data_IF_284342643997
#
_entry.id   IF_284342643997
#
_cell.length_a   1.000
_cell.length_b   1.000
_cell.length_c   1.000
_cell.angle_alpha   90.00
_cell.angle_beta   90.00
_cell.angle_gamma   90.00
#
_symmetry.space_group_name_H-M   'P 1'
#
loop_
_entity.id
_entity.type
_entity.pdbx_description
1 polymer ?
#
# COMPACT_ATOMS: atom_id res chain seq x y z
N UNK A 1 -47.16 -37.98 33.55
CA UNK A 1 -46.18 -38.52 32.65
C UNK A 1 -46.39 -37.84 31.00
N UNK A 2 -45.43 -36.81 30.64
CA UNK A 2 -45.47 -36.62 29.26
C UNK A 2 -45.90 -35.35 29.00
N UNK A 3 -45.98 -34.05 29.16
CA UNK A 3 -46.06 -32.67 28.60
C UNK A 3 -45.35 -31.78 29.14
N UNK A 4 -44.06 -31.98 27.87
CA UNK A 4 -42.49 -31.03 28.11
C UNK A 4 -42.08 -32.14 26.66
N UNK A 5 -42.52 -31.30 25.90
CA UNK A 5 -41.39 -31.25 24.23
C UNK A 5 -41.72 -30.39 23.50
N UNK A 6 -42.89 -29.99 23.48
CA UNK A 6 -43.55 -28.81 22.23
C UNK A 6 -42.55 -27.69 22.14
N UNK A 7 -41.79 -26.96 23.01
CA UNK A 7 -40.93 -25.88 23.38
C UNK A 7 -39.64 -25.82 22.73
N UNK A 8 -39.01 -26.96 22.97
CA UNK A 8 -37.67 -27.21 22.52
C UNK A 8 -37.74 -27.07 20.59
N UNK A 9 -39.09 -27.99 20.59
CA UNK A 9 -38.86 -27.95 18.77
C UNK A 9 -39.21 -26.41 17.75
N UNK A 10 -39.50 -25.81 18.20
CA UNK A 10 -39.61 -24.77 17.90
C UNK A 10 -38.67 -23.62 17.82
N UNK A 11 -37.63 -23.60 18.90
CA UNK A 11 -36.52 -23.08 19.00
C UNK A 11 -35.48 -23.95 18.27
N UNK A 12 -35.22 -25.24 17.96
CA UNK A 12 -34.62 -26.13 16.89
C UNK A 12 -35.17 -25.82 15.63
N UNK A 13 -36.21 -25.89 15.09
CA UNK A 13 -36.85 -25.07 13.58
C UNK A 13 -36.75 -23.54 13.35
N UNK A 14 -36.43 -22.63 14.13
CA UNK A 14 -36.27 -21.13 14.40
C UNK A 14 -34.48 -21.06 14.22
N UNK A 15 -33.45 -21.77 14.83
CA UNK A 15 -32.23 -22.27 14.75
C UNK A 15 -31.90 -22.77 13.42
N UNK A 16 -33.05 -23.89 12.67
CA UNK A 16 -32.43 -23.91 11.37
C UNK A 16 -33.17 -22.94 10.39
N UNK A 17 -34.04 -22.40 10.24
CA UNK A 17 -34.36 -21.26 9.76
C UNK A 17 -33.29 -20.51 9.31
N UNK A 18 -32.87 -19.78 10.39
CA UNK A 18 -32.39 -18.76 10.56
C UNK A 18 -30.99 -19.07 9.77
N UNK A 19 -30.65 -20.59 9.96
CA UNK A 19 -29.52 -21.30 9.29
C UNK A 19 -29.20 -21.26 7.30
N UNK A 20 -30.81 -20.87 6.97
CA UNK A 20 -30.88 -20.70 5.75
C UNK A 20 -30.66 -19.22 5.45
N UNK A 21 -29.92 -18.60 5.83
CA UNK A 21 -29.56 -17.47 4.87
C UNK A 21 -28.43 -17.70 4.49
N UNK A 22 -28.29 -18.15 3.00
CA UNK A 22 -27.06 -18.42 2.35
C UNK A 22 -26.50 -17.37 2.18
N UNK A 23 -24.95 -17.78 2.92
CA UNK A 23 -23.88 -16.74 3.50
C UNK A 23 -23.30 -16.22 1.63
N UNK A 24 -23.59 -15.05 1.52
CA UNK A 24 -23.01 -14.94 0.39
C UNK A 24 -21.53 -14.80 0.45
N UNK A 25 -21.26 -15.05 -0.55
CA UNK A 25 -19.40 -14.62 -0.42
C UNK A 25 -18.87 -13.45 -0.05
N UNK A 26 -18.74 -13.60 1.13
CA UNK A 26 -17.86 -12.27 1.56
C UNK A 26 -16.72 -11.97 1.75
N UNK A 27 -15.77 -11.19 0.82
CA UNK A 27 -14.50 -10.80 0.68
C UNK A 27 -14.43 -9.91 2.16
N UNK A 28 -13.14 -10.52 2.63
CA UNK A 28 -12.45 -9.67 3.85
C UNK A 28 -11.67 -8.10 2.95
N UNK A 29 -11.90 -7.11 4.10
CA UNK A 29 -11.03 -5.85 3.23
C UNK A 29 -9.60 -6.12 3.78
N UNK A 30 -8.77 -5.20 2.58
CA UNK A 30 -7.32 -5.28 3.25
C UNK A 30 -6.92 -4.32 3.84
N UNK A 31 -6.15 -4.91 4.79
CA UNK A 31 -5.77 -4.14 5.93
C UNK A 31 -4.09 -4.10 5.84
N UNK A 32 -3.95 -2.92 6.44
CA UNK A 32 -2.29 -3.08 6.81
C UNK A 32 -1.84 -3.74 7.87
N UNK A 33 -0.78 -4.43 6.97
CA UNK A 33 0.18 -5.21 8.44
C UNK A 33 1.19 -4.15 9.17
N UNK A 34 2.08 -3.92 8.42
CA UNK A 34 3.25 -3.21 8.73
C UNK A 34 3.37 -2.02 7.62
N UNK A 35 4.38 -0.89 8.05
CA UNK A 35 5.09 0.20 7.80
C UNK A 35 6.20 -0.02 7.98
N UNK A 36 7.48 -0.26 6.44
CA UNK A 36 8.93 0.04 6.93
C UNK A 36 9.06 1.21 5.96
N UNK A 37 10.57 1.72 6.31
CA UNK A 37 11.25 2.60 5.73
C UNK A 37 12.63 2.55 5.89
N UNK A 38 13.33 2.59 4.19
CA UNK A 38 14.48 2.73 4.56
C UNK A 38 15.06 3.35 3.14
N UNK A 39 16.38 2.99 3.24
CA UNK A 39 17.26 4.35 2.39
C UNK A 39 16.61 4.06 1.05
N UNK A 40 16.26 4.73 0.05
CA UNK A 40 16.11 4.74 -1.59
C UNK A 40 16.69 4.40 -1.83
N UNK A 41 17.03 2.94 -2.82
CA UNK A 41 18.12 2.46 -3.73
C UNK A 41 16.84 2.04 -5.21
N UNK A 42 17.90 2.70 -5.86
CA UNK A 42 17.82 2.01 -8.03
C UNK A 42 17.69 0.37 -7.59
N UNK A 43 18.45 0.01 -6.80
CA UNK A 43 18.84 -1.71 -6.51
C UNK A 43 17.48 -2.61 -6.21
N UNK A 44 17.56 -3.75 -6.25
CA UNK A 44 16.50 -4.41 -6.16
C UNK A 44 16.85 -5.14 -4.77
N UNK A 45 18.49 -5.29 -4.85
CA UNK A 45 18.83 -6.01 -3.47
C UNK A 45 18.87 -4.67 -2.39
N UNK A 46 18.59 -5.23 -1.32
CA UNK A 46 18.84 -4.20 -0.19
C UNK A 46 19.99 -3.91 0.07
N UNK A 47 20.94 -2.89 0.35
CA UNK A 47 22.46 -2.78 0.72
C UNK A 47 22.95 -3.45 1.42
N UNK A 48 23.81 -4.72 1.11
CA UNK A 48 24.50 -5.15 2.39
C UNK A 48 24.86 -4.80 3.73
N UNK A 49 24.73 -5.34 4.93
CA UNK A 49 24.63 -4.73 6.05
C UNK A 49 26.13 -4.68 6.07
N UNK A 50 26.64 -5.00 5.31
CA UNK A 50 28.71 -4.86 5.76
C UNK A 50 28.68 -3.43 4.91
N UNK A 51 28.48 -2.59 4.21
CA UNK A 51 28.48 -1.98 2.91
C UNK A 51 28.13 -0.11 3.77
N UNK A 52 28.93 0.41 4.58
CA UNK A 52 28.55 1.95 4.12
C UNK A 52 28.39 2.54 2.87
N UNK A 53 27.78 2.92 2.23
CA UNK A 53 27.87 3.67 0.70
C UNK A 53 27.42 5.05 1.51
N UNK A 54 28.52 6.04 0.95
CA UNK A 54 28.97 7.38 1.16
C UNK A 54 28.01 8.16 -0.12
N UNK A 55 26.52 8.57 0.45
CA UNK A 55 25.84 9.18 -0.60
C UNK A 55 26.40 10.63 -1.10
N UNK A 56 26.73 10.98 -1.89
CA UNK A 56 27.17 12.26 -1.89
C UNK A 56 25.75 13.27 -2.14
N UNK A 57 24.79 13.10 -2.55
CA UNK A 57 22.83 13.73 -2.20
C UNK A 57 22.84 13.69 -1.48
N UNK A 58 21.85 14.01 -0.64
CA UNK A 58 20.43 14.10 0.73
C UNK A 58 19.94 12.52 0.37
N UNK A 59 19.95 11.47 1.22
CA UNK A 59 19.76 10.54 1.32
C UNK A 59 17.92 10.70 1.48
N UNK A 60 17.34 10.43 0.47
CA UNK A 60 15.97 10.02 0.53
C UNK A 60 15.02 9.07 0.80
N UNK A 61 14.25 8.73 1.80
CA UNK A 61 13.58 7.93 2.42
C UNK A 61 12.34 7.15 1.37
N UNK A 62 12.97 5.78 1.50
CA UNK A 62 11.11 4.89 0.84
C UNK A 62 10.50 4.27 1.51
N UNK A 63 9.31 4.46 1.42
CA UNK A 63 8.48 4.05 2.59
C UNK A 63 7.80 2.21 1.74
N UNK A 64 7.53 1.48 2.24
CA UNK A 64 7.07 0.30 1.85
C UNK A 64 5.58 -0.34 3.02
N UNK A 65 4.90 -0.16 2.16
CA UNK A 65 3.47 -0.39 3.19
C UNK A 65 2.82 -2.39 2.93
N UNK A 66 2.37 -2.77 3.78
CA UNK A 66 2.43 -4.40 3.80
C UNK A 66 1.46 -4.61 4.16
N UNK A 67 0.58 -5.66 3.23
CA UNK A 67 -0.89 -5.71 3.85
C UNK A 67 -1.16 -7.48 3.67
N UNK A 68 -2.21 -7.47 4.40
CA UNK A 68 -3.04 -9.13 4.51
C UNK A 68 -3.35 -9.76 3.01
N UNK A 69 -3.34 -8.62 1.92
CA UNK A 69 -4.14 -9.51 0.72
C UNK A 69 -3.00 -9.11 -0.64
N UNK A 70 -2.70 -10.42 -1.06
CA UNK A 70 -1.19 -10.46 -2.23
C UNK A 70 -2.16 -11.24 -3.64
N UNK A 71 -1.66 -11.26 -4.69
CA UNK A 71 -2.12 -11.60 -6.11
C UNK A 71 -2.92 -13.17 -5.79
N UNK A 72 -1.97 -13.46 -5.29
CA UNK A 72 -3.41 -15.24 -5.39
C UNK A 72 -4.17 -14.92 -4.49
N UNK A 73 -4.56 -14.02 -3.51
CA UNK A 73 -5.99 -13.56 -3.27
C UNK A 73 -6.80 -13.50 -4.08
N UNK A 74 -6.10 -12.14 -4.67
CA UNK A 74 -6.98 -12.06 -6.27
C UNK A 74 -7.35 -12.96 -7.19
N UNK A 75 -6.80 -13.66 -7.60
CA UNK A 75 -6.99 -14.71 -8.52
C UNK A 75 -8.13 -15.93 -7.70
N UNK A 76 -8.04 -15.69 -6.24
CA UNK A 76 -8.75 -16.53 -5.44
C UNK A 76 -10.33 -15.87 -5.41
N UNK A 77 -10.15 -14.56 -4.91
CA UNK A 77 -11.40 -14.35 -5.08
C UNK A 77 -12.51 -13.93 -5.99
N UNK A 78 -11.84 -14.35 -7.17
CA UNK A 78 -12.22 -13.87 -8.59
C UNK A 78 -12.59 -14.71 -9.13
N UNK A 79 -12.79 -16.42 -8.81
CA UNK A 79 -13.23 -17.46 -8.89
C UNK A 79 -14.98 -17.42 -8.54
N UNK A 80 -14.94 -16.61 -7.19
CA UNK A 80 -16.32 -16.69 -6.77
C UNK A 80 -17.31 -15.10 -6.99
N UNK A 81 -16.58 -14.35 -7.89
CA UNK A 81 -17.34 -12.87 -7.77
C UNK A 81 -16.96 -13.04 -9.76
N UNK A 82 -18.27 -12.32 -9.98
CA UNK A 82 -18.36 -11.60 -11.66
C UNK A 82 -17.73 -10.42 -11.66
N UNK A 83 -17.34 -9.15 -10.48
CA UNK A 83 -16.22 -8.75 -10.63
C UNK A 83 -15.75 -8.18 -9.75
N UNK A 84 -14.34 -7.45 -9.85
CA UNK A 84 -13.58 -7.24 -8.76
C UNK A 84 -12.87 -6.27 -9.49
N UNK A 85 -13.14 -4.93 -8.26
CA UNK A 85 -12.88 -3.32 -8.66
C UNK A 85 -11.80 -3.37 -7.09
N UNK A 86 -10.90 -4.02 -6.85
CA UNK A 86 -10.12 -3.61 -5.40
C UNK A 86 -9.27 -2.16 -5.77
N UNK A 87 -8.91 -1.40 -5.02
CA UNK A 87 -8.53 0.05 -4.63
C UNK A 87 -8.15 0.15 -3.83
N UNK A 88 -6.82 0.42 -3.23
CA UNK A 88 -5.86 1.25 -2.14
C UNK A 88 -4.98 2.99 -2.38
N UNK A 89 -5.86 3.63 -1.69
CA UNK A 89 -5.26 5.18 -1.88
C UNK A 89 -4.23 5.05 -0.71
N UNK A 90 -3.32 5.59 -0.90
CA UNK A 90 -2.21 6.30 0.37
C UNK A 90 -2.20 7.61 -0.39
N UNK A 91 -2.48 8.33 1.21
CA UNK A 91 -2.33 9.92 1.14
C UNK A 91 -1.27 10.01 2.63
N UNK A 92 -0.59 10.62 2.17
CA UNK A 92 0.62 11.71 3.57
C UNK A 92 1.18 12.90 3.11
N UNK A 93 1.45 13.67 4.13
CA UNK A 93 1.25 14.89 4.30
C UNK A 93 2.45 15.38 5.31
N UNK A 94 3.23 16.20 5.44
CA UNK A 94 3.82 16.82 6.56
C UNK A 94 3.07 17.77 7.74
N UNK A 95 3.26 17.30 8.85
CA UNK A 95 2.88 18.14 10.15
C UNK A 95 2.81 19.76 9.68
N UNK A 96 1.92 20.73 9.21
CA UNK A 96 1.98 21.87 9.17
C UNK A 96 2.37 22.99 8.06
N UNK A 97 2.24 21.59 6.80
CA UNK A 97 2.15 21.67 5.56
C UNK A 97 1.09 21.58 4.89
N UNK A 98 0.29 22.47 3.88
CA UNK A 98 -0.62 22.35 2.86
C UNK A 98 -0.81 21.55 2.26
N UNK A 99 0.34 21.37 1.69
CA UNK A 99 0.36 19.68 0.38
C UNK A 99 0.33 18.58 1.09
N UNK A 100 -0.01 17.51 0.04
CA UNK A 100 -0.51 16.29 0.32
C UNK A 100 0.08 15.72 -1.12
N UNK A 101 0.55 14.52 -0.66
CA UNK A 101 0.79 13.24 -2.09
C UNK A 101 -0.24 12.44 -1.81
N UNK A 102 -0.92 12.12 -2.81
CA UNK A 102 -1.74 11.08 -3.01
C UNK A 102 -1.79 10.18 -3.99
N UNK A 103 -1.56 9.17 -3.79
CA UNK A 103 -1.35 8.08 -4.67
C UNK A 103 -2.56 6.79 -4.84
N UNK A 104 -3.08 6.21 -5.96
CA UNK A 104 -3.87 5.43 -6.02
C UNK A 104 -3.32 4.56 -6.40
N UNK A 105 -3.47 2.83 -5.96
CA UNK A 105 -2.92 1.69 -6.99
C UNK A 105 -4.11 0.84 -7.14
N UNK A 106 -3.94 0.06 -7.62
CA UNK A 106 -4.58 -1.49 -7.55
C UNK A 106 -4.49 -2.19 -6.12
N UNK A 107 -5.58 -2.74 -6.00
CA UNK A 107 -5.06 -3.54 -4.28
C UNK A 107 -4.55 -4.61 -4.88
N UNK A 108 -4.19 -5.68 -3.44
CA UNK A 108 -4.05 -6.93 -3.97
C UNK A 108 -2.31 -6.92 -4.09
N UNK A 109 -1.61 -6.10 -4.15
CA UNK A 109 -0.04 -5.66 -4.19
C UNK A 109 0.53 -6.49 -3.14
N UNK A 110 -0.09 -7.03 -2.19
CA UNK A 110 1.09 -7.37 -1.04
C UNK A 110 1.95 -6.46 -0.34
N UNK A 111 2.90 -5.46 -0.94
CA UNK A 111 3.74 -4.77 -0.55
C UNK A 111 3.53 -3.27 -1.82
N UNK A 112 2.91 -1.89 -1.06
CA UNK A 112 2.83 -0.70 -1.69
C UNK A 112 4.01 -0.05 -1.27
N UNK A 113 4.73 0.39 -2.20
CA UNK A 113 6.19 1.07 -2.52
C UNK A 113 5.38 2.58 -2.65
N UNK A 114 5.75 3.60 -1.17
CA UNK A 114 5.76 5.19 -1.38
C UNK A 114 6.56 5.85 -1.13
N UNK A 115 7.00 7.03 -2.00
CA UNK A 115 7.78 8.00 -1.66
C UNK A 115 9.42 7.66 -2.20
N UNK A 116 10.23 8.36 -2.73
CA UNK A 116 9.76 8.97 -4.33
C UNK A 116 10.62 7.89 -5.29
N UNK A 117 10.97 6.45 -4.88
CA UNK A 117 10.76 5.46 -5.65
C UNK A 117 9.84 4.67 -6.33
N UNK A 118 8.93 6.04 -7.39
CA UNK A 118 8.31 5.19 -8.18
C UNK A 118 8.88 4.58 -9.52
N UNK A 119 10.64 4.60 -9.84
CA UNK A 119 11.64 3.90 -10.28
C UNK A 119 11.36 2.43 -10.64
N UNK A 120 10.91 1.88 -9.33
CA UNK A 120 10.56 0.80 -8.89
C UNK A 120 9.68 -0.13 -9.76
N UNK A 121 8.71 0.77 -10.40
CA UNK A 121 7.51 0.08 -10.62
C UNK A 121 8.08 -0.28 -12.87
N UNK A 122 8.82 -1.07 -12.55
CA UNK A 122 9.70 -1.40 -14.00
C UNK A 122 8.49 -1.11 -14.84
N UNK A 123 7.53 -2.18 -14.87
CA UNK A 123 6.32 -2.17 -15.91
C UNK A 123 6.49 -0.30 -16.62
N UNK A 124 5.96 0.53 -15.52
CA UNK A 124 5.48 1.72 -15.77
C UNK A 124 6.11 2.94 -15.93
N UNK A 125 7.69 2.78 -15.60
CA UNK A 125 8.67 3.54 -15.40
C UNK A 125 8.84 4.36 -16.69
N UNK A 126 8.93 4.33 -17.63
CA UNK A 126 8.73 4.81 -18.82
C UNK A 126 7.44 5.94 -18.75
N UNK A 127 6.36 5.52 -18.53
CA UNK A 127 4.80 6.61 -18.56
C UNK A 127 5.55 7.49 -16.81
N UNK A 128 6.12 6.68 -16.53
CA UNK A 128 6.15 7.82 -14.85
C UNK A 128 7.01 8.86 -15.00
N UNK A 129 7.98 8.53 -15.59
CA UNK A 129 9.10 9.68 -16.60
C UNK A 129 8.77 10.69 -17.37
N UNK A 130 7.87 10.41 -18.21
CA UNK A 130 7.50 11.38 -18.83
C UNK A 130 6.30 12.34 -18.12
N UNK A 131 5.13 11.13 -17.21
CA UNK A 131 4.49 12.29 -16.26
C UNK A 131 5.14 13.59 -15.59
N UNK A 132 6.10 12.80 -14.97
CA UNK A 132 6.68 13.90 -13.80
C UNK A 132 7.62 14.94 -14.42
N UNK A 133 8.02 14.85 -16.11
CA UNK A 133 8.62 15.56 -16.89
C UNK A 133 7.85 16.32 -17.03
N UNK A 134 6.64 16.22 -17.54
CA UNK A 134 5.29 16.98 -17.31
C UNK A 134 5.00 17.98 -16.44
N UNK A 135 4.68 17.28 -15.16
CA UNK A 135 4.11 17.88 -13.96
C UNK A 135 5.77 19.18 -13.65
N UNK A 136 7.24 18.93 -13.68
CA UNK A 136 7.76 19.81 -13.95
C UNK A 136 8.12 21.29 -14.96
N UNK A 137 7.56 20.90 -15.76
CA UNK A 137 6.96 21.74 -16.83
C UNK A 137 5.80 22.44 -16.68
N UNK A 138 5.32 22.48 -15.95
CA UNK A 138 3.72 22.65 -15.36
C UNK A 138 2.59 22.51 -16.51
N UNK A 139 3.15 21.29 -16.91
CA UNK A 139 1.63 21.15 -18.08
C UNK A 139 0.72 20.11 -17.38
N UNK A 140 -0.28 19.78 -17.80
CA UNK A 140 -1.25 18.92 -17.19
C UNK A 140 -1.08 17.27 -17.89
N UNK A 141 -0.36 16.74 -16.67
CA UNK A 141 0.01 15.42 -17.00
C UNK A 141 -0.89 14.73 -17.58
N UNK A 142 -0.89 13.70 -18.58
CA UNK A 142 -1.96 12.75 -19.11
C UNK A 142 -1.95 11.38 -18.47
N UNK A 143 -2.07 10.83 -16.98
CA UNK A 143 -1.68 9.24 -16.93
C UNK A 143 -2.49 8.39 -17.38
N UNK A 144 -2.22 7.31 -18.19
CA UNK A 144 -2.74 5.93 -19.01
C UNK A 144 -2.80 4.97 -17.87
N UNK A 145 -3.96 4.35 -17.67
CA UNK A 145 -4.27 3.33 -16.03
C UNK A 145 -4.21 2.06 -17.05
N UNK A 146 -4.30 2.07 -18.36
CA UNK A 146 -4.14 0.93 -19.45
C UNK A 146 -3.29 -0.36 -19.43
N UNK A 147 -2.09 0.28 -18.82
CA UNK A 147 -1.00 -0.87 -18.67
C UNK A 147 -1.33 -1.59 -17.12
N UNK A 148 -1.60 -3.19 -17.61
CA UNK A 148 -2.08 -4.34 -17.02
C UNK A 148 -0.90 -4.45 -15.90
N UNK A 149 0.53 -3.83 -16.15
CA UNK A 149 1.71 -4.37 -15.40
C UNK A 149 2.01 -3.06 -14.29
N UNK A 150 1.21 -1.85 -14.41
CA UNK A 150 1.41 -1.08 -13.64
C UNK A 150 0.14 -0.88 -12.87
N UNK A 151 0.82 -0.96 -11.35
CA UNK A 151 0.19 -0.92 -10.09
C UNK A 151 -0.83 0.24 -9.97
N UNK A 152 -0.34 1.39 -10.21
CA UNK A 152 -0.41 2.86 -10.35
C UNK A 152 -1.30 2.85 -11.28
N UNK A 153 -2.95 3.65 -10.19
CA UNK A 153 -3.96 4.01 -10.86
C UNK A 153 -4.36 5.40 -10.73
N UNK A 154 -3.67 6.22 -9.87
CA UNK A 154 -3.37 7.93 -9.92
C UNK A 154 -2.11 8.02 -9.43
N UNK A 155 -1.70 9.52 -10.03
CA UNK A 155 -0.32 10.47 -9.47
C UNK A 155 -0.92 12.01 -8.93
N UNK A 156 -0.11 11.88 -7.86
CA UNK A 156 -0.37 13.75 -7.80
C UNK A 156 -0.37 14.42 -9.14
N UNK A 157 -1.45 15.08 -9.20
CA UNK A 157 -1.71 15.97 -10.24
C UNK A 157 -1.23 17.14 -10.84
N UNK A 158 -0.88 17.72 -9.55
CA UNK A 158 0.59 19.03 -9.56
C UNK A 158 1.78 18.78 -8.81
N UNK A 159 2.62 19.60 -9.14
CA UNK A 159 3.57 19.69 -8.87
C UNK A 159 4.22 19.85 -7.30
N UNK A 160 3.36 20.46 -6.80
CA UNK A 160 3.90 20.84 -5.22
C UNK A 160 3.18 19.17 -4.38
N UNK A 161 2.35 18.39 -5.04
CA UNK A 161 1.38 17.52 -4.41
C UNK A 161 2.89 16.00 -4.56
N UNK A 162 3.40 16.61 -5.78
CA UNK A 162 4.79 15.31 -6.33
C UNK A 162 5.62 15.71 -5.36
N UNK A 163 6.49 16.81 -5.18
CA UNK A 163 7.45 17.36 -3.88
C UNK A 163 6.72 16.93 -2.72
N UNK A 164 5.51 17.29 -2.20
CA UNK A 164 5.48 16.36 -1.19
C UNK A 164 5.21 15.14 -0.60
N UNK A 165 5.78 14.49 -1.76
CA UNK A 165 5.76 13.14 -1.62
C UNK A 165 6.89 12.63 -0.84
N UNK A 166 7.59 14.03 -1.16
CA UNK A 166 9.44 13.06 -0.37
C UNK A 166 9.38 13.60 0.74
N UNK A 167 9.97 11.77 1.93
CA UNK A 167 10.03 11.92 3.31
C UNK A 167 11.37 12.92 3.58
N UNK A 168 11.07 14.05 4.34
CA UNK A 168 12.14 14.74 4.93
C UNK A 168 12.84 14.47 6.11
N UNK A 169 13.94 14.15 5.92
CA UNK A 169 14.29 13.77 7.79
C UNK A 169 14.09 14.79 8.93
N UNK A 170 13.44 13.61 10.32
CA UNK A 170 13.32 15.03 11.38
C UNK A 170 11.94 14.80 10.84
N UNK A 171 11.41 15.47 10.27
CA UNK A 171 9.34 15.58 10.15
C UNK A 171 8.55 14.91 10.75
N UNK A 172 7.53 15.24 10.78
CA UNK A 172 6.26 14.46 11.17
C UNK A 172 5.49 14.59 10.13
N UNK A 173 4.74 13.26 9.90
CA UNK A 173 4.44 12.63 8.46
C UNK A 173 3.19 12.38 9.30
N UNK A 174 1.77 12.42 8.60
CA UNK A 174 0.69 11.72 8.86
C UNK A 174 0.16 10.85 7.32
N UNK A 175 -0.04 9.64 7.66
CA UNK A 175 -0.13 8.59 6.29
C UNK A 175 -1.65 8.08 6.71
N UNK A 176 -2.27 8.14 5.86
CA UNK A 176 -3.55 7.43 5.97
C UNK A 176 -3.46 6.08 4.53
N UNK A 177 -4.04 5.05 5.32
CA UNK A 177 -4.12 4.39 4.25
C UNK A 177 -5.20 4.06 3.95
N UNK A 178 -6.24 4.13 3.44
CA UNK A 178 -7.60 3.62 2.85
C UNK A 178 -7.87 2.57 1.96
N UNK A 179 -8.32 1.21 2.31
CA UNK A 179 -8.51 0.15 1.33
C UNK A 179 -10.27 -0.15 0.84
N UNK A 180 -10.50 -0.38 -0.28
CA UNK A 180 -11.83 -0.20 -0.77
C UNK A 180 -11.66 -1.51 -1.82
N UNK A 181 -12.80 -2.43 -1.67
CA UNK A 181 -12.83 -3.47 -2.58
C UNK A 181 -14.63 -3.50 -3.08
N UNK A 182 -14.69 -3.28 -3.98
CA UNK A 182 -15.60 -3.70 -4.61
C UNK A 182 -16.17 -4.67 -4.96
N UNK A 183 -16.65 -5.35 -5.02
CA UNK A 183 -17.40 -6.93 -6.02
C UNK A 183 -18.92 -6.69 -6.34
N UNK A 184 -19.03 -8.06 -7.01
CA UNK A 184 -20.40 -8.25 -7.25
C UNK A 184 -20.50 -10.06 -7.23
N UNK A 185 -21.51 -10.14 -6.96
CA UNK A 185 -21.93 -11.91 -6.88
C UNK A 185 -23.06 -12.18 -7.33
N UNK A 186 -23.35 -12.77 -8.47
CA UNK A 186 -24.60 -13.00 -8.78
C UNK A 186 -25.06 -14.63 -8.63
N UNK A 187 -25.87 -14.34 -7.53
CA UNK A 187 -26.63 -15.49 -7.27
C UNK A 187 -28.31 -15.34 -7.70
N UNK A 188 -28.77 -16.47 -7.93
CA UNK A 188 -29.96 -16.70 -8.00
C UNK A 188 -30.88 -15.44 -8.93
N UNK A 189 -30.34 -15.82 -10.24
CA UNK A 189 -30.41 -14.47 -11.41
C UNK A 189 -30.29 -13.17 -10.94
N UNK A 190 -30.01 -12.95 -9.67
CA UNK A 190 -29.54 -11.41 -9.36
C UNK A 190 -28.34 -11.09 -9.00
N UNK A 191 -27.87 -9.99 -9.36
CA UNK A 191 -26.44 -9.22 -9.41
C UNK A 191 -26.44 -8.71 -8.31
N UNK A 192 -25.51 -8.68 -7.26
CA UNK A 192 -25.59 -8.15 -5.81
C UNK A 192 -24.02 -7.21 -5.72
N UNK A 193 -24.35 -6.16 -5.09
CA UNK A 193 -22.88 -5.00 -5.45
C UNK A 193 -22.18 -5.22 -3.63
N UNK A 194 -21.22 -5.49 -3.67
CA UNK A 194 -20.42 -5.35 -1.72
C UNK A 194 -19.42 -4.31 -2.13
N UNK A 195 -19.20 -3.71 -0.87
CA UNK A 195 -18.00 -3.23 -0.31
C UNK A 195 -17.32 -3.66 0.56
N UNK A 196 -15.91 -4.05 0.84
CA UNK A 196 -15.49 -3.68 1.98
C UNK A 196 -14.48 -3.02 2.17
N UNK A 197 -14.86 -2.27 3.15
CA UNK A 197 -13.66 -0.92 2.97
C UNK A 197 -12.84 -0.94 4.55
N UNK A 198 -11.53 -0.97 4.77
CA UNK A 198 -10.37 -0.04 5.71
C UNK A 198 -10.10 0.73 5.54
N UNK A 199 -9.37 1.31 6.60
CA UNK A 199 -8.98 3.18 6.81
C UNK A 199 -8.27 3.01 7.84
N UNK A 200 -6.82 3.21 8.31
CA UNK A 200 -6.20 3.47 8.84
C UNK A 200 -5.00 4.92 9.30
N UNK A 201 -5.01 5.63 10.16
CA UNK A 201 -3.97 7.17 9.89
C UNK A 201 -2.89 6.34 11.03
N UNK A 202 -1.54 6.75 10.31
CA UNK A 202 -0.48 6.67 11.34
C UNK A 202 0.26 7.72 11.76
N UNK A 203 1.35 8.01 12.58
CA UNK A 203 1.94 9.12 12.60
C UNK A 203 3.12 8.60 12.67
N UNK A 204 3.99 9.54 11.26
CA UNK A 204 5.48 8.91 11.03
C UNK A 204 6.60 10.04 11.23
N UNK A 205 8.55 9.41 12.03
CA UNK A 205 9.23 10.84 11.68
C UNK A 205 10.01 9.69 10.94
N UNK A 206 10.74 9.88 9.86
CA UNK A 206 11.43 9.48 9.60
C UNK A 206 12.83 10.13 10.51
N UNK A 207 13.77 9.06 10.59
CA UNK A 207 15.01 9.32 11.23
C UNK A 207 15.60 8.05 10.62
N UNK A 208 17.08 8.52 10.48
CA UNK A 208 17.88 7.85 9.94
C UNK A 208 18.83 6.77 11.35
N UNK A 209 18.70 5.86 10.73
CA UNK A 209 19.28 4.44 11.93
C UNK A 209 20.25 4.00 11.12
N UNK A 210 21.61 3.99 11.09
CA UNK A 210 22.55 3.05 10.78
C UNK A 210 21.95 1.62 11.29
N UNK A 211 21.57 0.93 10.87
CA UNK A 211 21.66 -0.22 11.28
C UNK A 211 22.52 -0.90 11.17
N UNK A 212 23.90 -1.19 12.32
CA UNK A 212 25.00 -1.72 12.36
C UNK A 212 24.61 -2.89 13.23
N UNK A 213 25.88 -3.79 13.27
CA UNK A 213 25.35 -4.98 13.97
C UNK A 213 26.85 -4.89 14.65
N UNK A 214 27.54 -3.64 14.59
CA UNK A 214 29.07 -3.25 15.05
C UNK A 214 28.53 -2.46 15.85
N UNK A 215 29.76 -1.91 17.19
CA UNK A 215 30.17 -0.66 18.00
C UNK A 215 30.83 0.68 17.31
N UNK A 216 30.70 1.68 18.00
CA UNK A 216 31.18 2.94 17.64
C UNK A 216 32.37 2.50 17.14
N UNK A 217 33.61 1.83 17.85
CA UNK A 217 34.65 1.81 17.59
C UNK A 217 35.12 1.46 16.35
N UNK A 218 33.83 -0.11 15.96
CA UNK A 218 34.60 -0.91 14.98
C UNK A 218 34.34 0.09 13.44
N UNK A 219 33.28 0.62 13.54
CA UNK A 219 32.63 1.28 12.15
C UNK A 219 34.09 2.61 11.82
N UNK A 220 34.27 3.71 13.02
CA UNK A 220 34.99 4.83 13.01
C UNK A 220 36.23 4.33 12.30
N UNK A 221 36.92 3.22 12.42
CA UNK A 221 38.26 2.73 11.39
C UNK A 221 38.06 2.71 10.39
N UNK A 222 36.48 1.92 9.94
CA UNK A 222 36.86 1.60 8.02
C UNK A 222 36.13 3.26 7.87
N UNK A 223 35.77 4.33 8.37
CA UNK A 223 35.38 5.43 7.42
C UNK A 223 36.54 5.98 7.22
N UNK A 224 37.75 6.01 8.04
CA UNK A 224 39.41 6.48 7.70
C UNK A 224 39.68 5.73 6.28
N UNK A 225 39.24 4.41 6.16
CA UNK A 225 39.48 3.92 5.26
C UNK A 225 39.01 4.05 3.47
N UNK A 226 38.08 5.26 3.73
CA UNK A 226 37.42 5.61 2.20
C UNK A 226 38.89 5.82 1.62
N UNK A 227 39.48 5.46 0.92
CA UNK A 227 40.09 5.62 -0.65
C UNK A 227 39.15 6.09 -1.32
N UNK A 228 39.30 7.37 -2.12
CA UNK A 228 38.50 8.04 -2.82
C UNK A 228 39.30 6.95 -4.25
N UNK A 229 38.17 6.36 -5.24
CA UNK A 229 38.68 5.61 -6.37
C UNK A 229 37.83 6.66 -7.39
#
# INVERSE_FOLDING_TARGET
MMIKNHTISLIFWWYLLMQHVAAFYQISPEKLISLSMEACSYEKQSLDDNIMILFPETIRSCGSIYTNKMQNDYDNDLKHVTSLNPTVQIIWHEMGNPNTCELDYKGYQKNYRISPDLGYYIGCQRALSQYISQLAIRKTPIWNTSNPNCPLKSLPKNYEGYLACDFIHGKWYEVFFKSMIRYEVYHKKVYRTFWSNYSSIFLIRPSFLVKTNYTEIDWLSKLISLKVR
#
